data_IF_698174669579
#
_entry.id   IF_698174669579
#
_cell.length_a   1.000
_cell.length_b   1.000
_cell.length_c   1.000
_cell.angle_alpha   90.00
_cell.angle_beta   90.00
_cell.angle_gamma   90.00
#
_symmetry.space_group_name_H-M   'P 1'
#
loop_
_entity.id
_entity.type
_entity.pdbx_description
1 polymer ?
#
# COMPACT_ATOMS: atom_id res chain seq x y z
N UNK A 1 -0.03 -3.09 -80.87
CA UNK A 1 0.58 -4.69 -80.47
C UNK A 1 1.94 -4.19 -80.03
N UNK A 2 2.46 -4.10 -78.92
CA UNK A 2 3.69 -3.77 -78.67
C UNK A 2 3.62 -3.48 -76.88
N UNK A 3 3.70 -3.74 -75.58
CA UNK A 3 5.29 -4.38 -75.41
C UNK A 3 4.79 -4.98 -73.76
N UNK A 4 5.39 -5.86 -73.99
CA UNK A 4 5.80 -6.51 -72.39
C UNK A 4 5.39 -5.90 -70.74
N UNK A 5 5.10 -7.27 -70.20
CA UNK A 5 5.14 -7.63 -69.26
C UNK A 5 6.81 -8.40 -68.66
N UNK A 6 7.56 -7.66 -67.56
CA UNK A 6 7.87 -9.48 -67.07
C UNK A 6 7.70 -9.71 -65.45
N UNK A 7 8.15 -10.08 -64.82
CA UNK A 7 8.43 -11.09 -63.73
C UNK A 7 9.05 -10.17 -62.27
N UNK A 8 7.89 -10.65 -61.34
CA UNK A 8 8.20 -10.43 -60.23
C UNK A 8 9.77 -11.51 -59.74
N UNK A 9 10.76 -10.98 -59.50
CA UNK A 9 11.74 -12.04 -58.92
C UNK A 9 11.44 -12.40 -57.20
N UNK A 10 11.30 -13.45 -57.20
CA UNK A 10 11.61 -13.86 -55.67
C UNK A 10 12.90 -13.29 -54.53
N UNK A 11 12.84 -12.68 -53.91
CA UNK A 11 14.08 -11.92 -52.96
C UNK A 11 14.19 -13.30 -52.58
N UNK A 12 14.71 -14.36 -51.85
CA UNK A 12 14.74 -15.06 -50.77
C UNK A 12 16.15 -14.68 -49.81
N UNK A 13 15.34 -13.68 -48.47
CA UNK A 13 16.38 -13.83 -47.65
C UNK A 13 16.59 -14.78 -46.77
N UNK A 14 18.06 -15.10 -46.98
CA UNK A 14 18.09 -16.01 -45.92
C UNK A 14 18.46 -15.09 -44.66
N UNK A 15 17.39 -15.33 -43.69
CA UNK A 15 17.69 -15.05 -41.96
C UNK A 15 18.63 -16.85 -42.04
N UNK A 16 19.77 -16.72 -41.54
CA UNK A 16 20.69 -17.39 -40.87
C UNK A 16 20.23 -17.18 -39.42
N UNK A 17 19.71 -18.07 -38.35
CA UNK A 17 18.91 -18.12 -36.85
C UNK A 17 20.86 -18.77 -36.64
N UNK A 18 21.66 -17.63 -35.77
CA UNK A 18 22.60 -17.47 -34.95
C UNK A 18 22.01 -17.35 -33.63
N UNK A 19 21.61 -18.82 -33.16
CA UNK A 19 21.31 -19.02 -32.16
C UNK A 19 22.51 -18.70 -31.16
N UNK A 20 22.50 -17.39 -30.69
CA UNK A 20 23.30 -16.98 -29.29
C UNK A 20 22.83 -17.87 -28.30
N UNK A 21 23.40 -18.73 -27.19
CA UNK A 21 23.57 -19.66 -26.39
C UNK A 21 23.46 -18.08 -24.94
N UNK A 22 22.43 -17.55 -25.07
CA UNK A 22 22.20 -16.44 -23.66
C UNK A 22 22.55 -18.25 -22.69
N UNK A 23 23.43 -18.17 -22.10
CA UNK A 23 24.14 -18.70 -20.80
C UNK A 23 22.86 -17.55 -19.73
N UNK A 24 21.34 -18.24 -19.48
CA UNK A 24 20.75 -17.60 -18.72
C UNK A 24 21.75 -17.92 -17.37
N UNK A 25 22.37 -16.74 -17.06
CA UNK A 25 22.81 -17.00 -15.76
C UNK A 25 21.21 -17.00 -15.16
N UNK A 26 21.20 -17.23 -14.54
CA UNK A 26 19.70 -16.94 -13.29
C UNK A 26 19.82 -15.66 -12.63
N UNK A 27 19.47 -14.87 -13.15
CA UNK A 27 18.73 -13.79 -12.48
C UNK A 27 17.41 -14.05 -11.93
N UNK A 28 17.47 -15.14 -11.22
CA UNK A 28 16.96 -15.01 -10.32
C UNK A 28 17.40 -14.05 -8.97
N UNK A 29 16.79 -12.93 -9.20
CA UNK A 29 16.99 -11.73 -8.27
C UNK A 29 17.61 -12.68 -7.02
N UNK A 30 19.05 -12.47 -6.75
CA UNK A 30 18.99 -12.85 -5.05
C UNK A 30 17.79 -12.13 -4.13
N UNK A 31 16.76 -12.78 -3.81
CA UNK A 31 15.69 -11.65 -2.74
C UNK A 31 16.71 -11.19 -2.00
N UNK A 32 16.94 -9.67 -1.53
CA UNK A 32 17.31 -9.33 -0.25
C UNK A 32 17.01 -9.60 0.84
N UNK A 33 15.54 -9.97 0.31
CA UNK A 33 14.89 -10.32 1.57
C UNK A 33 14.82 -11.43 2.41
N UNK A 34 16.18 -12.57 2.00
CA UNK A 34 16.19 -13.95 2.52
C UNK A 34 17.49 -13.61 3.38
N UNK A 35 17.86 -13.04 4.19
CA UNK A 35 19.42 -13.14 4.92
C UNK A 35 19.78 -14.57 4.77
N UNK A 36 18.45 -15.41 5.27
CA UNK A 36 19.11 -17.16 5.83
C UNK A 36 17.71 -17.78 6.36
N UNK A 37 17.08 -18.48 5.79
CA UNK A 37 16.05 -19.03 6.15
C UNK A 37 15.08 -18.93 7.37
N UNK A 38 16.46 -19.14 8.22
CA UNK A 38 15.23 -18.99 9.66
C UNK A 38 15.25 -17.79 10.19
N UNK A 39 16.22 -16.29 9.90
CA UNK A 39 16.12 -15.15 10.06
C UNK A 39 15.29 -14.63 8.76
N UNK A 40 13.15 -14.98 8.90
CA UNK A 40 12.49 -15.16 8.03
C UNK A 40 11.91 -13.65 7.74
N UNK A 41 12.34 -12.43 8.75
CA UNK A 41 12.08 -11.16 8.21
C UNK A 41 13.26 -10.58 8.80
N UNK A 42 13.39 -9.31 8.42
CA UNK A 42 14.30 -8.34 8.74
C UNK A 42 14.07 -6.65 8.31
N UNK A 43 14.02 -5.96 9.18
CA UNK A 43 13.99 -4.49 8.83
C UNK A 43 14.95 -3.76 9.75
N UNK A 44 15.64 -2.74 9.12
CA UNK A 44 15.51 -2.71 7.44
C UNK A 44 16.96 -4.28 7.29
N UNK A 45 16.05 -4.69 5.69
CA UNK A 45 17.44 -5.54 5.69
C UNK A 45 18.41 -4.90 5.01
N UNK A 46 19.10 -6.36 4.87
CA UNK A 46 20.68 -6.05 4.74
C UNK A 46 20.85 -5.23 3.54
N UNK A 47 21.89 -4.35 3.82
CA UNK A 47 22.44 -3.76 2.10
C UNK A 47 21.12 -2.52 1.79
N UNK A 48 19.67 -2.30 2.63
CA UNK A 48 18.86 -1.39 2.42
C UNK A 48 19.48 0.20 2.40
N UNK A 49 19.08 0.67 1.49
CA UNK A 49 19.20 2.29 1.37
C UNK A 49 17.92 2.93 1.34
N UNK A 50 18.67 4.41 2.11
CA UNK A 50 17.02 5.55 2.17
C UNK A 50 16.71 5.60 3.20
N UNK A 51 17.37 4.37 3.98
CA UNK A 51 16.36 4.06 5.26
C UNK A 51 15.92 5.59 5.84
N UNK A 52 14.74 5.56 6.94
CA UNK A 52 14.80 6.79 7.07
C UNK A 52 15.64 7.01 9.07
N UNK A 53 15.97 7.93 9.08
CA UNK A 53 17.14 8.00 10.53
C UNK A 53 16.22 7.43 11.60
N UNK A 54 14.91 8.00 11.99
CA UNK A 54 13.84 7.37 12.78
C UNK A 54 13.84 5.93 13.13
N UNK A 55 14.50 4.95 11.77
CA UNK A 55 13.84 4.07 12.28
C UNK A 55 14.32 2.93 13.24
N UNK A 56 13.48 1.94 13.39
CA UNK A 56 13.56 0.68 14.33
C UNK A 56 14.15 -0.44 13.50
N UNK A 57 14.61 -1.14 14.46
CA UNK A 57 15.57 -2.72 13.98
C UNK A 57 14.62 -3.44 14.37
N UNK A 58 13.79 -4.41 13.53
CA UNK A 58 12.88 -5.43 13.54
C UNK A 58 13.56 -7.07 13.12
N UNK A 59 14.05 -7.84 14.19
CA UNK A 59 14.62 -9.22 13.61
C UNK A 59 13.72 -10.38 13.90
N UNK A 60 13.53 -10.72 13.12
CA UNK A 60 12.60 -12.17 13.38
C UNK A 60 12.87 -13.42 12.91
N UNK A 61 13.13 -14.31 14.09
CA UNK A 61 13.48 -15.90 13.88
C UNK A 61 12.50 -17.08 14.22
N UNK A 62 12.71 -17.82 13.38
CA UNK A 62 11.76 -18.83 13.12
C UNK A 62 11.69 -19.73 14.10
N UNK A 63 12.63 -19.63 15.27
CA UNK A 63 12.62 -20.87 16.79
C UNK A 63 12.08 -19.45 17.41
N UNK A 64 11.49 -19.22 18.61
CA UNK A 64 10.99 -18.24 19.38
C UNK A 64 12.77 -18.18 20.18
N UNK A 65 12.98 -16.75 20.82
CA UNK A 65 14.25 -16.34 21.81
C UNK A 65 13.69 -16.35 23.06
N UNK A 66 14.52 -16.82 23.63
CA UNK A 66 14.85 -16.81 25.04
C UNK A 66 13.91 -15.67 26.12
N UNK A 67 13.41 -15.75 27.10
CA UNK A 67 12.86 -14.68 27.95
C UNK A 67 14.11 -14.23 28.61
N UNK A 68 15.27 -15.04 29.00
CA UNK A 68 16.38 -14.48 29.03
C UNK A 68 17.73 -13.77 28.70
N UNK A 69 17.11 -13.08 28.38
CA UNK A 69 18.09 -11.86 27.34
C UNK A 69 19.48 -11.62 28.02
N UNK A 70 19.74 -12.35 29.41
CA UNK A 70 21.14 -11.79 29.75
C UNK A 70 22.25 -12.50 28.99
N UNK A 71 22.23 -13.21 28.03
CA UNK A 71 23.31 -13.74 27.25
C UNK A 71 23.26 -12.87 26.03
N UNK A 72 22.38 -12.29 24.89
CA UNK A 72 22.12 -11.51 23.98
C UNK A 72 22.93 -10.59 24.02
N UNK A 73 23.89 -10.59 23.01
CA UNK A 73 24.39 -9.29 22.61
C UNK A 73 24.16 -8.75 21.28
N UNK A 74 22.80 -7.78 21.19
CA UNK A 74 22.30 -6.72 20.21
C UNK A 74 23.56 -5.75 20.19
N UNK A 75 24.28 -5.29 19.21
CA UNK A 75 25.46 -4.28 19.05
C UNK A 75 24.74 -3.52 17.78
N UNK A 76 24.80 -2.32 18.00
CA UNK A 76 24.24 -1.44 16.76
C UNK A 76 25.52 -0.37 16.69
N UNK A 77 25.99 -0.27 15.81
CA UNK A 77 26.85 0.47 15.06
C UNK A 77 27.13 2.09 14.48
N UNK A 78 27.29 3.08 14.27
CA UNK A 78 27.55 3.62 12.90
C UNK A 78 28.81 3.55 12.61
N UNK A 79 29.05 4.30 11.21
CA UNK A 79 30.24 4.15 10.23
C UNK A 79 31.53 4.23 10.46
N UNK A 80 31.37 4.78 12.22
CA UNK A 80 32.69 5.04 12.64
C UNK A 80 32.74 3.67 13.71
N UNK A 81 31.95 3.33 13.74
CA UNK A 81 32.02 1.61 14.66
C UNK A 81 31.55 2.12 16.44
N UNK A 82 31.05 3.28 16.40
CA UNK A 82 30.93 4.09 17.94
C UNK A 82 29.24 3.13 17.92
N UNK A 83 28.88 2.15 19.26
CA UNK A 83 28.59 1.72 19.63
C UNK A 83 27.25 2.45 19.92
N UNK A 84 25.96 2.56 19.39
CA UNK A 84 24.72 3.65 19.20
C UNK A 84 23.83 2.92 20.15
N UNK A 85 23.80 3.96 21.46
CA UNK A 85 22.43 3.22 22.72
C UNK A 85 20.69 3.28 21.90
N UNK A 86 20.24 2.30 22.79
CA UNK A 86 18.52 1.63 22.67
C UNK A 86 18.13 0.85 23.54
N UNK A 87 16.98 0.76 23.09
CA UNK A 87 16.00 -0.16 24.08
C UNK A 87 15.86 -1.22 23.35
N UNK A 88 15.93 -2.77 23.52
CA UNK A 88 15.22 -4.19 22.85
C UNK A 88 14.25 -4.62 23.53
N UNK A 89 13.17 -4.47 22.88
CA UNK A 89 12.01 -5.19 22.77
C UNK A 89 12.00 -6.72 22.72
N UNK A 90 11.57 -7.79 23.55
CA UNK A 90 11.27 -9.15 22.71
C UNK A 90 9.53 -8.67 23.02
N UNK A 91 8.91 -9.05 22.27
CA UNK A 91 7.57 -9.25 21.52
C UNK A 91 6.95 -10.44 21.84
N UNK A 92 5.85 -10.22 22.63
CA UNK A 92 4.64 -11.52 23.01
C UNK A 92 5.29 -13.18 21.89
N UNK A 93 4.88 -12.76 20.98
CA UNK A 93 5.46 -13.83 20.05
C UNK A 93 6.67 -14.91 20.58
N UNK A 94 7.72 -13.93 21.21
CA UNK A 94 8.79 -14.27 21.39
C UNK A 94 9.65 -14.44 20.05
N UNK A 95 9.38 -14.06 19.27
CA UNK A 95 9.70 -14.41 17.42
C UNK A 95 10.39 -13.65 17.02
N UNK A 96 10.09 -11.99 17.64
CA UNK A 96 10.11 -10.57 17.05
C UNK A 96 11.25 -9.87 18.52
N UNK A 97 12.48 -9.89 18.11
CA UNK A 97 13.29 -8.80 18.68
C UNK A 97 13.09 -7.03 18.20
N UNK A 98 12.44 -6.10 18.74
CA UNK A 98 12.60 -5.04 18.02
C UNK A 98 14.33 -3.87 19.03
N UNK A 99 14.49 -3.08 18.05
CA UNK A 99 15.41 -2.26 19.06
C UNK A 99 14.93 -0.97 18.91
N UNK A 100 14.65 -0.08 19.63
CA UNK A 100 14.38 0.76 19.24
C UNK A 100 15.74 1.93 19.45
N UNK A 101 15.80 2.57 18.76
CA UNK A 101 17.06 3.64 18.99
C UNK A 101 16.98 4.70 20.03
N UNK A 102 17.86 5.47 20.73
CA UNK A 102 17.09 6.39 22.38
C UNK A 102 17.26 7.40 21.34
N UNK A 103 18.29 7.67 20.26
CA UNK A 103 18.33 8.53 19.11
C UNK A 103 18.05 8.26 17.49
N UNK A 104 17.93 9.48 17.15
CA UNK A 104 17.62 8.91 15.49
C UNK A 104 19.74 8.65 15.22
N UNK A 105 19.49 7.77 14.18
CA UNK A 105 20.84 7.96 13.19
C UNK A 105 21.24 9.51 12.43
N UNK A 106 22.50 9.49 12.52
CA UNK A 106 22.96 10.53 11.15
C UNK A 106 22.20 10.27 10.09
N UNK A 107 22.36 11.65 9.18
CA UNK A 107 21.77 11.42 7.53
C UNK A 107 23.25 11.01 6.95
N UNK A 108 23.09 9.94 6.14
CA UNK A 108 24.41 9.32 5.78
C UNK A 108 25.05 8.22 5.62
N UNK A 109 24.53 7.73 7.51
CA UNK A 109 25.35 6.98 7.97
C UNK A 109 25.17 5.73 7.62
N UNK A 110 26.27 4.26 7.61
CA UNK A 110 25.93 3.30 7.17
C UNK A 110 26.02 2.81 9.30
N UNK A 111 24.79 1.86 9.21
CA UNK A 111 24.56 1.57 10.41
C UNK A 111 25.03 -0.12 10.57
N UNK A 112 25.43 -0.25 11.34
CA UNK A 112 26.14 -1.96 11.33
C UNK A 112 25.20 -2.53 12.05
N UNK A 113 24.76 -3.65 12.62
CA UNK A 113 23.85 -4.36 12.88
C UNK A 113 24.51 -5.63 13.41
N UNK A 114 24.66 -6.18 14.95
CA UNK A 114 25.36 -7.47 15.22
C UNK A 114 24.94 -8.20 16.23
N UNK A 115 24.25 -9.19 16.02
CA UNK A 115 23.02 -9.94 17.24
C UNK A 115 24.55 -11.00 17.44
N UNK A 116 24.50 -11.88 18.71
CA UNK A 116 24.98 -12.65 19.34
C UNK A 116 24.78 -13.38 20.69
N UNK A 117 25.03 -14.72 21.04
CA UNK A 117 24.67 -14.86 22.10
C UNK A 117 22.95 -15.26 22.61
N UNK A 118 22.39 -15.06 21.61
CA UNK A 118 20.99 -15.42 21.34
C UNK A 118 20.45 -16.88 21.53
N UNK A 119 19.46 -17.30 22.49
CA UNK A 119 18.92 -18.48 22.71
C UNK A 119 17.48 -18.72 22.59
N UNK A 120 17.42 -20.13 22.07
CA UNK A 120 15.42 -20.09 22.02
C UNK A 120 15.29 -20.41 23.06
N UNK A 121 13.85 -20.55 22.81
CA UNK A 121 12.78 -20.87 24.47
C UNK A 121 13.10 -22.22 24.93
N UNK A 122 13.81 -23.06 23.77
CA UNK A 122 13.94 -24.54 24.17
C UNK A 122 15.51 -24.61 24.97
N UNK A 123 16.70 -23.59 24.59
CA UNK A 123 17.97 -23.29 24.82
C UNK A 123 18.80 -23.94 23.62
N UNK A 124 18.48 -23.98 22.53
CA UNK A 124 19.23 -23.56 21.88
C UNK A 124 19.85 -22.54 21.37
N UNK A 125 21.35 -22.54 21.09
CA UNK A 125 21.36 -21.54 20.39
C UNK A 125 21.29 -20.73 19.46
N UNK A 126 20.74 -19.45 19.24
CA UNK A 126 20.39 -19.04 17.68
C UNK A 126 21.40 -18.64 17.47
N UNK A 127 21.99 -18.72 15.86
CA UNK A 127 22.64 -18.07 15.17
C UNK A 127 23.14 -16.74 15.28
N UNK A 128 24.57 -16.19 14.85
CA UNK A 128 24.98 -14.92 14.86
C UNK A 128 24.09 -14.72 13.59
N UNK A 129 23.92 -13.14 13.98
CA UNK A 129 23.63 -12.13 12.53
C UNK A 129 24.84 -11.02 12.35
N UNK A 130 25.14 -10.62 11.44
CA UNK A 130 25.56 -9.55 10.59
C UNK A 130 25.41 -8.96 9.61
N UNK A 131 24.62 -7.81 9.43
CA UNK A 131 24.43 -6.92 8.53
C UNK A 131 24.17 -5.40 8.88
N UNK A 132 24.29 -4.54 7.66
CA UNK A 132 24.45 -3.17 7.67
C UNK A 132 23.12 -2.42 6.54
N UNK A 133 23.18 -1.40 6.83
CA UNK A 133 22.01 -0.53 5.90
C UNK A 133 22.52 0.75 5.88
N UNK A 134 21.86 1.76 5.45
CA UNK A 134 22.47 2.89 4.73
C UNK A 134 20.93 4.09 5.03
N UNK A 135 21.44 5.16 6.03
CA UNK A 135 20.57 5.50 6.48
C UNK A 135 20.43 6.86 5.27
N UNK A 136 19.46 7.18 4.87
CA UNK A 136 19.08 8.48 3.27
C UNK A 136 19.79 9.60 4.09
N UNK A 137 21.01 10.06 3.12
CA UNK A 137 21.45 11.60 2.99
C UNK A 137 21.15 12.74 3.57
N UNK A 138 19.60 13.01 2.99
CA UNK A 138 19.00 14.33 3.21
C UNK A 138 17.70 13.52 3.96
N UNK A 139 17.33 14.42 4.53
CA UNK A 139 16.13 14.69 5.38
C UNK A 139 14.90 15.24 3.74
N UNK A 140 13.93 15.37 3.37
CA UNK A 140 12.93 15.98 2.54
C UNK A 140 12.12 16.00 3.30
N UNK A 141 11.46 17.28 3.37
CA UNK A 141 10.22 18.00 4.29
C UNK A 141 9.00 16.96 3.39
N UNK A 142 7.51 17.04 4.38
CA UNK A 142 6.38 16.62 3.87
C UNK A 142 6.44 17.71 2.69
N UNK A 143 5.59 17.09 1.53
CA UNK A 143 5.01 18.40 0.61
C UNK A 143 3.46 18.07 0.77
N UNK A 144 2.52 19.05 0.97
CA UNK A 144 1.61 19.37 0.83
C UNK A 144 1.02 19.24 -0.44
N UNK A 145 0.98 18.04 -0.74
CA UNK A 145 0.37 17.88 -2.08
C UNK A 145 -1.21 17.57 -2.26
N UNK A 146 -1.88 18.34 -2.66
CA UNK A 146 -3.46 18.46 -2.86
C UNK A 146 -3.64 17.52 -4.25
N UNK A 147 -3.83 15.88 -4.25
CA UNK A 147 -3.75 15.88 -4.84
C UNK A 147 -5.29 15.53 -6.10
N UNK A 148 -6.00 17.07 -5.68
CA UNK A 148 -7.10 16.72 -6.12
C UNK A 148 -6.67 18.63 -6.83
N UNK A 149 -6.16 18.39 -7.57
CA UNK A 149 -5.92 20.06 -8.54
C UNK A 149 -7.24 20.55 -9.58
N UNK A 150 -7.83 19.47 -9.79
CA UNK A 150 -8.80 19.35 -10.74
C UNK A 150 -9.78 18.90 -9.63
N UNK A 151 -10.51 20.49 -9.27
CA UNK A 151 -12.04 21.04 -8.82
C UNK A 151 -12.84 19.59 -8.84
N UNK A 152 -13.45 19.19 -7.66
CA UNK A 152 -15.20 18.59 -8.01
C UNK A 152 -15.66 18.60 -8.90
N UNK A 153 -15.82 17.56 -9.76
CA UNK A 153 -17.15 17.76 -11.00
C UNK A 153 -18.08 18.39 -10.14
N UNK A 154 -18.53 19.82 -10.28
CA UNK A 154 -19.28 20.95 -10.37
C UNK A 154 -20.06 20.06 -11.06
N UNK A 155 -21.17 19.13 -10.71
CA UNK A 155 -22.28 18.69 -10.89
C UNK A 155 -23.46 20.00 -10.69
N UNK A 156 -23.91 20.60 -11.55
CA UNK A 156 -25.16 20.86 -11.80
C UNK A 156 -25.88 20.36 -12.30
N UNK A 157 -26.66 20.44 -11.35
CA UNK A 157 -28.28 19.92 -11.52
C UNK A 157 -29.15 20.08 -9.96
N UNK A 158 -29.77 20.82 -10.04
CA UNK A 158 -30.42 20.73 -8.85
C UNK A 158 -31.80 19.44 -9.43
N UNK A 159 -31.47 18.50 -9.71
CA UNK A 159 -32.06 17.07 -9.24
C UNK A 159 -32.41 17.72 -7.59
N UNK A 160 -33.28 17.58 -7.88
CA UNK A 160 -34.51 17.64 -6.29
C UNK A 160 -34.86 16.23 -6.25
N UNK A 161 -34.32 15.36 -5.88
CA UNK A 161 -34.48 14.04 -4.96
C UNK A 161 -34.60 14.90 -3.84
N UNK A 162 -36.49 15.02 -3.56
CA UNK A 162 -37.07 14.99 -2.29
C UNK A 162 -36.07 13.69 -1.62
N UNK A 163 -34.96 13.82 -0.54
CA UNK A 163 -34.91 12.91 0.23
C UNK A 163 -36.48 12.25 1.06
N UNK A 164 -37.14 11.29 1.20
CA UNK A 164 -38.53 10.65 1.75
C UNK A 164 -38.11 10.74 3.25
N UNK A 165 -36.93 11.70 3.54
CA UNK A 165 -36.76 11.91 4.81
C UNK A 165 -37.90 13.40 5.23
N UNK A 166 -38.07 13.45 6.37
CA UNK A 166 -38.95 14.30 6.71
C UNK A 166 -38.53 15.68 7.35
N UNK A 167 -37.07 15.38 7.70
CA UNK A 167 -36.30 16.12 8.10
C UNK A 167 -35.72 17.29 7.17
N UNK A 168 -35.44 18.25 7.94
CA UNK A 168 -34.74 19.63 7.44
C UNK A 168 -32.96 19.23 7.43
N UNK A 169 -32.37 18.84 6.14
CA UNK A 169 -31.07 18.72 6.35
C UNK A 169 -30.09 20.17 5.91
N UNK A 170 -28.72 20.19 6.87
CA UNK A 170 -28.09 21.41 7.12
C UNK A 170 -27.59 21.66 5.73
N UNK A 171 -27.09 22.96 5.25
CA UNK A 171 -26.89 23.17 4.32
C UNK A 171 -25.29 22.66 3.96
N UNK A 172 -25.48 22.19 2.54
CA UNK A 172 -23.69 21.85 2.09
C UNK A 172 -24.02 20.31 2.57
N UNK A 173 -24.98 19.86 2.68
CA UNK A 173 -25.18 18.20 2.77
C UNK A 173 -25.44 17.10 1.52
N UNK A 174 -24.31 16.98 1.50
CA UNK A 174 -24.56 16.00 -0.03
C UNK A 174 -25.69 14.79 -0.23
N UNK A 175 -26.21 15.37 -1.49
CA UNK A 175 -27.55 14.51 -2.02
C UNK A 175 -27.14 13.65 -2.81
N UNK A 176 -27.63 12.06 -2.26
CA UNK A 176 -27.49 11.02 -3.38
C UNK A 176 -28.73 10.76 -4.09
N UNK A 177 -28.91 10.38 -5.25
CA UNK A 177 -29.80 9.33 -5.91
C UNK A 177 -29.80 7.86 -5.42
N UNK A 178 -30.36 6.86 -4.79
CA UNK A 178 -30.86 5.97 -4.95
C UNK A 178 -31.72 5.29 -6.22
N UNK A 179 -30.66 4.75 -7.68
CA UNK A 179 -30.89 4.19 -8.68
C UNK A 179 -31.64 2.52 -8.35
N UNK A 180 -31.31 1.60 -8.02
CA UNK A 180 -31.72 0.64 -7.58
C UNK A 180 -31.19 0.28 -5.74
N UNK A 181 -31.95 -0.46 -5.36
CA UNK A 181 -32.07 -1.30 -3.91
C UNK A 181 -32.47 -2.03 -3.75
N UNK A 182 -32.04 -3.21 -4.82
CA UNK A 182 -32.51 -5.32 -4.77
C UNK A 182 -31.96 -5.69 -3.33
N UNK A 183 -30.92 -5.79 -3.00
CA UNK A 183 -30.05 -5.70 -1.70
C UNK A 183 -30.10 -4.95 -0.25
N UNK A 184 -30.66 -5.12 0.10
CA UNK A 184 -30.15 -4.02 1.33
C UNK A 184 -28.90 -4.93 2.10
N UNK A 185 -28.00 -3.82 2.65
CA UNK A 185 -26.96 -4.06 3.16
C UNK A 185 -27.48 -5.08 4.34
N UNK A 186 -26.83 -6.06 5.22
CA UNK A 186 -27.41 -7.03 6.25
C UNK A 186 -27.47 -6.34 7.37
N UNK A 187 -26.66 -5.28 7.14
CA UNK A 187 -26.16 -4.35 8.71
C UNK A 187 -27.19 -2.90 8.36
N UNK A 188 -28.07 -2.63 7.41
CA UNK A 188 -28.58 -1.68 7.37
C UNK A 188 -28.03 -0.10 7.19
N UNK A 189 -26.90 -0.60 7.27
CA UNK A 189 -26.28 1.11 7.11
C UNK A 189 -24.90 1.15 6.13
N UNK A 190 -24.79 2.39 5.13
CA UNK A 190 -23.87 3.11 4.57
C UNK A 190 -22.79 3.89 5.50
N UNK A 191 -21.47 3.75 5.57
CA UNK A 191 -20.73 4.67 6.07
C UNK A 191 -19.67 5.49 5.63
N UNK A 192 -20.08 6.91 4.65
CA UNK A 192 -19.23 7.19 3.91
C UNK A 192 -18.87 8.95 4.38
N UNK A 193 -17.76 9.25 3.96
CA UNK A 193 -17.11 10.37 4.06
C UNK A 193 -17.32 11.19 2.71
N UNK A 194 -18.23 12.09 2.90
CA UNK A 194 -18.14 13.26 1.67
C UNK A 194 -17.38 14.39 1.44
N UNK A 195 -17.07 14.46 0.53
CA UNK A 195 -15.74 15.53 0.14
C UNK A 195 -17.07 17.13 -1.60
N UNK A 196 -18.47 16.24 -1.49
CA UNK A 196 -19.07 17.19 -2.06
C UNK A 196 -19.71 18.20 -1.54
N UNK A 197 -19.44 19.29 -1.80
CA UNK A 197 -20.31 20.54 -0.97
C UNK A 197 -19.38 20.93 -0.23
N UNK A 198 -19.72 20.46 0.97
CA UNK A 198 -18.95 20.39 2.47
C UNK A 198 -18.42 18.98 2.85
N UNK A 199 -17.25 19.25 3.79
CA UNK A 199 -16.79 17.85 4.21
C UNK A 199 -17.59 17.26 5.45
N UNK A 200 -18.41 15.56 5.38
CA UNK A 200 -19.26 15.62 5.87
C UNK A 200 -18.66 13.65 6.41
N UNK A 201 -19.00 13.77 7.48
CA UNK A 201 -18.96 12.16 7.76
C UNK A 201 -20.90 11.81 7.83
N UNK A 202 -21.00 10.51 7.04
CA UNK A 202 -22.52 10.02 6.92
C UNK A 202 -22.76 8.92 7.81
N UNK A 203 -23.54 8.37 7.43
CA UNK A 203 -24.45 7.17 8.34
C UNK A 203 -25.70 7.15 7.97
N UNK A 204 -26.29 6.37 6.58
CA UNK A 204 -26.80 6.54 6.10
C UNK A 204 -27.74 4.64 6.46
N UNK A 205 -29.00 4.90 5.86
CA UNK A 205 -29.32 3.28 5.56
C UNK A 205 -29.78 3.01 4.65
N UNK A 206 -30.34 2.08 4.17
CA UNK A 206 -30.77 1.39 2.36
C UNK A 206 -31.22 2.64 1.77
N UNK A 207 -32.20 3.44 2.31
CA UNK A 207 -32.62 4.41 1.60
C UNK A 207 -32.54 5.59 1.38
N UNK A 208 -31.04 5.77 1.97
CA UNK A 208 -30.34 7.07 2.07
C UNK A 208 -30.72 7.83 3.24
N UNK A 209 -31.69 7.36 4.19
CA UNK A 209 -32.13 8.66 5.19
C UNK A 209 -31.03 8.11 6.30
N UNK A 210 -30.68 9.87 6.38
CA UNK A 210 -29.18 9.55 7.22
C UNK A 210 -29.57 9.34 8.78
N UNK A 211 -29.15 8.40 9.68
CA UNK A 211 -29.37 7.88 10.70
C UNK A 211 -27.81 9.44 11.69
N UNK A 212 -26.92 9.24 11.25
CA UNK A 212 -25.87 10.42 11.37
C UNK A 212 -25.20 11.22 10.89
N UNK A 213 -25.16 12.37 11.05
CA UNK A 213 -23.93 13.13 10.44
C UNK A 213 -22.66 14.12 10.75
N UNK A 214 -22.09 14.59 10.22
CA UNK A 214 -21.50 15.77 11.24
C UNK A 214 -20.43 16.50 10.32
N UNK A 215 -20.93 17.59 9.89
CA UNK A 215 -19.58 18.48 9.38
C UNK A 215 -18.29 18.27 9.94
N UNK A 216 -16.97 18.46 9.02
CA UNK A 216 -15.82 18.63 9.51
C UNK A 216 -15.38 19.59 9.30
N UNK A 217 -14.56 20.57 9.69
CA UNK A 217 -13.97 21.28 9.33
C UNK A 217 -12.65 21.78 8.25
N UNK A 218 -12.35 20.47 7.55
CA UNK A 218 -11.07 20.09 6.84
C UNK A 218 -11.69 18.93 6.06
N UNK A 219 -11.25 18.26 5.16
CA UNK A 219 -10.89 17.21 4.12
C UNK A 219 -11.33 15.95 5.31
N UNK A 220 -12.04 15.13 5.12
CA UNK A 220 -11.90 13.95 5.76
C UNK A 220 -12.30 12.72 5.07
N UNK A 221 -11.48 11.47 5.25
CA UNK A 221 -11.89 10.15 4.26
C UNK A 221 -11.91 9.05 5.41
N UNK A 222 -12.31 7.99 5.02
CA UNK A 222 -11.98 6.49 5.11
C UNK A 222 -12.79 6.50 6.61
N UNK A 223 -14.08 6.87 6.52
CA UNK A 223 -15.28 6.52 7.84
C UNK A 223 -15.40 5.21 7.75
N UNK A 224 -15.14 4.25 8.40
CA UNK A 224 -15.46 2.91 8.77
C UNK A 224 -15.97 2.39 10.28
N UNK A 225 -16.39 1.44 10.59
CA UNK A 225 -16.27 0.46 11.12
C UNK A 225 -14.97 -0.47 10.95
N UNK A 226 -14.36 0.02 12.18
CA UNK A 226 -13.07 -1.45 12.20
C UNK A 226 -13.36 -2.79 12.99
N UNK A 227 -12.72 -3.58 12.88
CA UNK A 227 -12.19 -4.70 13.55
C UNK A 227 -13.10 -5.12 14.39
N UNK A 228 -11.98 -3.94 15.58
CA UNK A 228 -12.42 -3.72 17.01
C UNK A 228 -13.72 -3.10 17.28
N UNK A 229 -14.48 -2.53 16.28
CA UNK A 229 -16.19 -1.98 16.77
C UNK A 229 -16.02 -0.98 16.66
N UNK A 230 -14.62 0.14 16.74
CA UNK A 230 -14.93 1.58 16.85
C UNK A 230 -14.58 2.53 15.37
N UNK A 231 -15.58 3.35 15.19
CA UNK A 231 -15.03 4.45 14.48
C UNK A 231 -14.38 4.99 13.82
N UNK A 232 -13.66 5.16 12.92
CA UNK A 232 -12.52 5.86 12.49
C UNK A 232 -13.12 6.66 11.08
N UNK A 233 -11.95 7.95 10.95
CA UNK A 233 -11.81 8.78 10.06
C UNK A 233 -10.95 8.90 10.04
N UNK A 234 -10.27 9.70 8.73
CA UNK A 234 -8.99 10.39 8.40
C UNK A 234 -9.28 12.12 8.51
N UNK A 235 -8.96 12.60 9.34
CA UNK A 235 -9.39 13.96 9.10
C UNK A 235 -7.99 15.48 8.94
N UNK A 236 -8.16 16.01 7.76
CA UNK A 236 -6.60 16.65 7.23
C UNK A 236 -6.35 17.73 7.94
N UNK A 237 -6.89 18.51 8.79
CA UNK A 237 -6.45 19.56 9.73
C UNK A 237 -5.63 18.56 11.07
N UNK A 238 -5.50 17.37 11.22
CA UNK A 238 -5.08 16.62 12.41
C UNK A 238 -3.64 16.24 11.78
N UNK A 239 -3.81 15.95 10.68
CA UNK A 239 -2.80 14.75 9.66
C UNK A 239 -2.87 13.66 10.58
N UNK A 240 -4.10 12.99 11.00
CA UNK A 240 -4.54 11.81 11.80
C UNK A 240 -5.85 11.40 11.28
N UNK A 241 -5.74 9.60 11.45
CA UNK A 241 -7.21 9.19 11.50
C UNK A 241 -7.56 9.38 13.38
N UNK A 242 -8.90 9.69 13.51
CA UNK A 242 -9.58 10.12 14.35
C UNK A 242 -10.82 8.57 14.88
N UNK A 243 -10.50 8.63 16.23
CA UNK A 243 -11.05 6.90 16.77
C UNK A 243 -12.09 7.94 17.42
N UNK A 244 -13.19 7.16 17.16
CA UNK A 244 -14.83 7.04 17.97
C UNK A 244 -15.13 6.23 18.50
N UNK A 245 -16.20 5.97 20.00
CA UNK A 245 -16.85 5.28 20.15
C UNK A 245 -18.61 4.76 19.69
N UNK A 246 -19.20 4.23 19.73
CA UNK A 246 -20.38 4.12 19.49
C UNK A 246 -21.61 5.23 19.56
N UNK A 247 -20.94 5.95 20.94
CA UNK A 247 -21.75 7.26 20.85
C UNK A 247 -20.97 8.31 20.55
N UNK A 248 -20.27 8.40 19.40
CA UNK A 248 -19.54 9.50 18.48
C UNK A 248 -18.62 10.00 19.48
N UNK A 249 -18.31 9.65 20.65
CA UNK A 249 -17.07 10.35 21.37
C UNK A 249 -15.72 10.04 21.03
N UNK A 250 -15.02 11.33 20.89
CA UNK A 250 -13.37 10.89 21.08
C UNK A 250 -12.85 9.71 21.43
N UNK A 251 -11.91 9.15 21.54
CA UNK A 251 -11.23 7.95 21.87
C UNK A 251 -9.96 8.91 21.72
N UNK A 252 -9.15 8.08 20.53
CA UNK A 252 -7.50 8.55 20.49
C UNK A 252 -7.30 8.73 18.76
N UNK A 253 -6.22 9.13 18.34
CA UNK A 253 -5.60 9.53 17.26
C UNK A 253 -4.98 8.05 17.05
N UNK A 254 -4.32 8.13 15.47
CA UNK A 254 -3.47 7.60 14.94
C UNK A 254 -2.58 8.11 13.93
N UNK A 255 -1.49 8.34 13.97
CA UNK A 255 -0.25 9.06 13.43
C UNK A 255 0.55 8.21 12.42
N UNK A 256 0.90 8.42 11.55
CA UNK A 256 2.39 7.98 11.00
C UNK A 256 3.35 8.03 12.28
N UNK A 257 4.73 7.18 12.55
CA UNK A 257 5.51 7.32 13.25
C UNK A 257 6.71 7.41 12.39
N UNK A 258 7.69 7.21 13.13
CA UNK A 258 8.89 7.60 12.63
C UNK A 258 9.03 8.95 11.22
N UNK A 259 8.89 10.19 11.94
CA UNK A 259 8.38 11.33 10.98
C UNK A 259 8.41 11.23 9.16
N UNK A 260 7.08 10.28 9.47
CA UNK A 260 6.80 9.75 8.22
C UNK A 260 5.33 10.53 8.04
N UNK A 261 4.76 11.44 6.84
CA UNK A 261 3.13 11.76 6.93
C UNK A 261 2.17 10.92 6.97
N UNK A 262 1.13 10.94 7.74
CA UNK A 262 -0.07 9.93 7.97
C UNK A 262 -0.37 9.82 6.34
N UNK A 263 -0.63 9.38 5.61
CA UNK A 263 -1.31 8.92 4.54
C UNK A 263 -2.83 9.06 4.79
N UNK A 264 -4.16 9.81 4.03
CA UNK A 264 -5.22 9.34 3.93
C UNK A 264 -6.29 8.19 3.48
N UNK A 265 -5.74 7.64 3.20
CA UNK A 265 -6.63 6.55 2.48
C UNK A 265 -6.43 5.17 3.29
N UNK A 266 -5.77 4.51 3.77
CA UNK A 266 -6.36 3.70 4.20
C UNK A 266 -6.01 3.44 6.12
N UNK A 267 -6.83 3.10 7.17
CA UNK A 267 -5.86 2.76 8.55
C UNK A 267 -6.86 1.67 9.13
N UNK A 268 -6.25 0.62 8.95
CA UNK A 268 -7.17 -1.10 9.35
C UNK A 268 -7.15 -1.18 10.92
N UNK A 269 -7.66 -1.48 11.72
CA UNK A 269 -7.58 -1.73 13.40
C UNK A 269 -8.60 -3.04 13.68
N UNK A 270 -7.58 -3.88 14.26
CA UNK A 270 -7.54 -4.97 14.33
C UNK A 270 -8.30 -5.67 16.23
N UNK A 271 -8.62 -6.83 16.01
CA UNK A 271 -9.88 -6.82 17.24
C UNK A 271 -9.18 -6.48 18.55
N UNK A 272 -7.30 -7.26 18.27
CA UNK A 272 -6.39 -6.86 19.43
C UNK A 272 -5.90 -5.50 19.86
N UNK A 273 -6.74 -4.78 19.33
CA UNK A 273 -5.57 -3.18 18.97
C UNK A 273 -4.50 -2.85 18.57
N UNK A 274 -4.21 -3.78 17.58
CA UNK A 274 -2.97 -3.86 16.63
C UNK A 274 -3.81 -2.90 15.21
N UNK A 275 -2.89 -2.05 14.75
CA UNK A 275 -3.49 -1.37 13.44
C UNK A 275 -2.54 -1.31 12.46
N UNK A 276 -2.71 -0.90 11.22
CA UNK A 276 -2.00 -1.07 10.25
C UNK A 276 -2.51 0.38 9.65
N UNK A 277 -1.29 1.02 8.89
CA UNK A 277 -1.10 2.54 8.26
C UNK A 277 -0.20 2.49 7.41
N UNK A 278 -0.96 3.21 6.24
CA UNK A 278 0.26 3.29 4.68
C UNK A 278 0.24 5.19 5.50
N UNK A 279 2.07 4.98 5.14
CA UNK A 279 2.42 6.32 5.20
C UNK A 279 3.40 6.75 3.97
N UNK A 280 3.25 8.19 4.20
CA UNK A 280 4.75 8.76 3.04
C UNK A 280 5.59 9.25 3.26
N UNK A 281 6.80 8.45 2.29
CA UNK A 281 7.78 9.03 3.08
C UNK A 281 8.56 10.08 1.34
N UNK A 282 9.02 10.98 1.63
CA UNK A 282 9.22 11.79 0.58
C UNK A 282 11.11 11.68 0.40
N UNK A 283 11.51 11.34 -0.82
CA UNK A 283 13.03 11.26 -0.96
C UNK A 283 13.31 12.42 -2.07
N UNK A 284 14.85 12.83 -1.53
CA UNK A 284 15.71 13.39 -3.10
C UNK A 284 15.91 12.64 -3.81
N UNK A 285 15.64 12.33 -4.96
CA UNK A 285 16.07 11.12 -6.12
C UNK A 285 16.65 12.17 -7.10
N UNK A 286 17.66 11.60 -7.74
CA UNK A 286 18.26 11.88 -8.94
C UNK A 286 17.76 10.77 -10.18
N UNK A 287 16.27 11.82 -10.80
CA UNK A 287 15.62 10.87 -11.69
C UNK A 287 16.48 10.93 -12.92
N UNK A 288 17.55 11.86 -13.48
CA UNK A 288 18.04 12.31 -14.07
C UNK A 288 18.94 10.54 -14.56
N UNK A 289 19.44 9.93 -13.52
CA UNK A 289 19.51 8.75 -13.30
C UNK A 289 18.99 7.56 -14.10
N UNK A 290 17.57 7.71 -14.18
CA UNK A 290 16.41 7.19 -14.50
C UNK A 290 15.74 7.03 -15.96
N UNK A 291 15.57 8.76 -15.99
CA UNK A 291 15.14 8.68 -17.32
C UNK A 291 15.58 10.28 -18.01
N UNK A 292 15.40 10.47 -18.75
CA UNK A 292 16.91 12.15 -19.49
C UNK A 292 16.14 12.54 -19.24
N UNK A 293 15.12 13.06 -19.22
CA UNK A 293 14.57 14.52 -19.07
C UNK A 293 14.41 14.82 -17.51
N UNK A 294 14.64 13.40 -16.89
CA UNK A 294 14.14 13.39 -14.95
C UNK A 294 14.83 14.75 -14.50
N UNK A 295 14.35 15.18 -13.44
CA UNK A 295 14.80 16.48 -12.82
C UNK A 295 15.93 15.69 -11.89
N UNK A 296 17.67 16.01 -11.75
CA UNK A 296 18.43 15.46 -10.67
C UNK A 296 17.75 15.91 -8.92
N UNK A 297 17.12 16.92 -8.90
CA UNK A 297 16.98 17.18 -7.79
C UNK A 297 14.77 17.01 -7.60
N UNK A 298 14.49 15.91 -7.58
CA UNK A 298 12.97 15.37 -7.70
C UNK A 298 13.04 15.24 -6.19
N UNK A 299 11.73 15.59 -5.87
CA UNK A 299 11.11 14.62 -4.92
C UNK A 299 10.55 13.14 -5.16
N UNK A 300 10.78 12.65 -4.91
CA UNK A 300 9.97 10.65 -5.11
C UNK A 300 9.07 10.27 -4.04
N UNK A 301 8.01 10.22 -3.99
CA UNK A 301 7.17 9.40 -2.88
C UNK A 301 6.94 8.48 -3.23
N UNK A 302 7.46 7.80 -2.09
CA UNK A 302 7.55 6.20 -1.61
C UNK A 302 6.00 6.27 -0.53
N UNK A 303 5.62 4.52 -0.32
CA UNK A 303 4.96 4.54 0.60
C UNK A 303 5.40 3.27 1.83
N UNK A 304 5.19 3.86 3.03
CA UNK A 304 5.44 2.49 3.94
C UNK A 304 4.41 2.30 4.63
N UNK A 305 3.74 0.57 3.90
CA UNK A 305 2.91 0.29 5.14
C UNK A 305 3.86 -0.46 6.47
N UNK A 306 3.30 -0.09 7.71
CA UNK A 306 2.77 -0.42 9.05
C UNK A 306 2.54 -1.32 9.66
N UNK A 307 2.50 -2.45 10.54
CA UNK A 307 1.18 -2.94 11.26
C UNK A 307 2.31 -2.72 13.03
N UNK A 308 1.78 -1.92 13.47
CA UNK A 308 1.59 -1.22 14.83
C UNK A 308 1.04 -1.85 15.93
N UNK A 309 1.53 -2.66 17.07
CA UNK A 309 0.48 -2.46 18.12
C UNK A 309 -0.16 -1.73 18.95
N UNK A 310 -1.13 -1.74 19.79
CA UNK A 310 -2.10 -1.14 20.03
C UNK A 310 -1.18 -0.01 21.05
N UNK A 311 -0.05 0.18 21.46
CA UNK A 311 1.06 1.17 22.36
C UNK A 311 1.54 2.25 20.93
N UNK A 312 1.14 1.49 20.12
CA UNK A 312 2.20 1.93 18.47
C UNK A 312 3.53 1.63 18.39
N UNK A 313 4.10 0.50 18.98
CA UNK A 313 5.61 0.26 18.47
C UNK A 313 5.14 -0.78 17.19
N UNK A 314 5.86 -0.29 16.40
CA UNK A 314 6.23 -1.16 14.79
C UNK A 314 6.47 -2.41 14.83
N UNK A 315 5.71 -3.23 14.78
CA UNK A 315 6.28 -4.70 14.47
C UNK A 315 6.21 -5.36 13.12
N UNK A 316 6.16 -4.56 11.98
CA UNK A 316 6.35 -4.75 10.72
C UNK A 316 6.56 -3.64 9.53
N UNK A 317 7.37 -3.52 8.86
CA UNK A 317 7.64 -2.25 7.80
C UNK A 317 7.64 -3.07 6.39
N UNK A 318 7.19 -2.28 5.34
CA UNK A 318 7.59 -2.36 4.25
C UNK A 318 6.75 -0.86 3.37
N UNK A 319 8.94 -0.75 2.90
CA UNK A 319 8.43 0.40 1.53
C UNK A 319 8.55 -0.20 0.27
N UNK A 320 7.88 1.01 -0.24
CA UNK A 320 8.01 0.68 -1.53
C UNK A 320 8.94 0.58 -2.68
N UNK A 321 9.68 1.72 -2.00
CA UNK A 321 11.43 2.10 -2.37
C UNK A 321 11.88 0.97 -2.20
N UNK A 322 11.82 -0.35 -1.63
CA UNK A 322 12.61 -1.58 -1.54
C UNK A 322 12.26 -2.55 -2.48
N UNK A 323 11.01 -2.67 -2.20
CA UNK A 323 10.19 -3.93 -3.41
C UNK A 323 10.09 -3.34 -4.70
N UNK A 324 10.08 -2.25 -5.15
CA UNK A 324 9.31 -1.55 -6.13
C UNK A 324 10.86 -0.61 -7.13
N UNK A 325 10.65 -0.43 -8.38
CA UNK A 325 11.53 -0.02 -8.86
C UNK A 325 10.55 1.40 -9.23
N UNK A 326 11.10 2.40 -9.06
CA UNK A 326 10.28 3.91 -9.61
C UNK A 326 9.70 3.99 -10.68
N UNK A 327 10.36 3.25 -11.49
CA UNK A 327 10.08 3.42 -13.27
C UNK A 327 8.77 2.22 -13.51
N UNK A 328 8.02 1.10 -12.20
CA UNK A 328 7.08 0.59 -12.20
C UNK A 328 6.27 1.10 -12.99
N UNK A 329 6.16 2.87 -12.28
CA UNK A 329 4.68 3.35 -12.46
C UNK A 329 4.44 3.51 -13.92
N UNK A 330 3.06 3.46 -14.10
CA UNK A 330 2.74 3.30 -15.68
C UNK A 330 2.74 5.11 -16.24
N UNK A 331 3.20 4.66 -16.94
CA UNK A 331 4.22 5.48 -17.83
C UNK A 331 2.97 6.83 -18.32
N UNK A 332 1.74 6.14 -18.83
CA UNK A 332 0.35 7.03 -19.05
C UNK A 332 -0.27 7.64 -17.39
N UNK A 333 0.26 7.36 -16.18
CA UNK A 333 -0.46 7.95 -15.19
C UNK A 333 0.70 8.94 -14.29
N UNK A 334 1.94 8.24 -14.88
CA UNK A 334 2.95 9.22 -14.07
C UNK A 334 4.29 9.97 -14.72
N UNK A 335 4.20 11.05 -14.70
CA UNK A 335 5.60 12.41 -15.56
C UNK A 335 6.74 11.87 -14.52
N UNK A 336 7.52 11.15 -14.91
CA UNK A 336 8.79 10.75 -14.58
C UNK A 336 10.19 12.51 -14.67
N UNK A 337 9.31 12.92 -15.73
CA UNK A 337 10.43 14.00 -15.70
C UNK A 337 10.03 15.29 -14.78
N UNK A 338 8.70 15.32 -13.91
CA UNK A 338 8.48 16.20 -13.08
C UNK A 338 9.21 16.19 -11.68
N UNK A 339 9.12 17.37 -11.29
CA UNK A 339 9.74 17.82 -9.83
C UNK A 339 9.24 16.88 -8.53
N UNK A 340 7.96 16.42 -8.76
CA UNK A 340 7.56 15.61 -7.68
C UNK A 340 7.11 14.14 -8.43
N UNK A 341 7.58 12.84 -8.32
CA UNK A 341 7.28 11.89 -8.76
C UNK A 341 6.39 10.86 -7.70
N UNK A 342 5.29 10.75 -8.21
CA UNK A 342 4.21 9.65 -7.56
C UNK A 342 4.41 9.01 -8.04
N UNK A 343 5.22 7.28 -8.03
CA UNK A 343 5.09 6.26 -9.02
C UNK A 343 3.93 5.51 -8.24
N UNK A 344 3.80 4.95 -7.24
CA UNK A 344 3.27 3.64 -6.84
C UNK A 344 1.58 4.04 -6.23
N UNK A 345 1.60 5.07 -5.95
CA UNK A 345 -0.12 5.67 -5.30
C UNK A 345 -0.47 4.42 -4.30
N UNK A 346 0.00 3.84 -3.34
CA UNK A 346 -0.95 3.31 -2.39
C UNK A 346 -1.80 3.59 -1.18
N UNK A 347 -3.38 2.80 -2.17
CA UNK A 347 -4.31 3.54 -1.68
C UNK A 347 -4.99 2.30 -0.74
N UNK A 348 -5.01 1.21 -0.56
CA UNK A 348 -5.47 -0.13 0.46
C UNK A 348 -4.66 -1.05 0.60
N UNK A 349 -5.06 -1.34 1.87
CA UNK A 349 -4.09 -2.29 2.75
C UNK A 349 -5.08 -3.67 2.96
N UNK A 350 -5.52 -4.97 2.76
CA UNK A 350 -6.27 -5.57 3.12
C UNK A 350 -5.16 -7.09 4.14
N UNK A 351 -5.94 -7.45 4.97
CA UNK A 351 -5.38 -8.87 5.53
C UNK A 351 -5.73 -9.90 5.52
N UNK A 352 -5.32 -11.08 4.64
CA UNK A 352 -5.62 -12.40 4.51
C UNK A 352 -6.27 -12.81 5.69
N UNK A 353 -6.59 -14.33 5.50
CA UNK A 353 -6.27 -15.67 6.44
C UNK A 353 -5.31 -15.99 7.00
N UNK A 354 -4.34 -16.10 5.94
CA UNK A 354 -2.84 -16.34 6.48
C UNK A 354 -2.13 -15.20 7.22
N UNK A 355 -2.95 -14.23 7.05
CA UNK A 355 -1.99 -13.34 7.59
C UNK A 355 -1.35 -12.21 6.71
N UNK A 356 -0.89 -12.37 5.46
CA UNK A 356 -0.69 -12.31 4.32
C UNK A 356 -0.82 -10.63 3.66
N UNK A 357 -0.53 -10.01 3.33
CA UNK A 357 -1.04 -8.25 2.92
C UNK A 357 -1.07 -8.33 1.28
N UNK A 358 -2.42 -7.95 1.79
CA UNK A 358 -2.66 -7.44 -0.04
C UNK A 358 -2.53 -5.67 -0.35
N UNK A 359 -1.76 -4.73 -1.20
CA UNK A 359 -2.23 -3.74 -1.66
C UNK A 359 -2.79 -3.29 -2.65
N UNK A 360 -3.35 -1.97 -2.77
CA UNK A 360 -3.71 -1.81 -4.24
C UNK A 360 -2.60 -0.28 -4.25
N UNK A 361 -2.21 -0.23 -5.74
CA UNK A 361 -1.32 0.32 -6.08
C UNK A 361 -1.95 1.60 -7.30
N UNK A 362 -2.44 2.56 -7.05
CA UNK A 362 -3.14 3.41 -7.95
C UNK A 362 -2.76 3.46 -9.25
N UNK A 363 -1.35 4.20 -9.55
CA UNK A 363 -0.56 4.30 -10.52
C UNK A 363 0.32 3.36 -10.81
N UNK A 364 0.45 2.23 -10.30
CA UNK A 364 1.06 0.95 -11.24
C UNK A 364 0.05 0.38 -11.97
N UNK A 365 -1.32 0.81 -11.58
CA UNK A 365 -3.03 -0.44 -12.04
C UNK A 365 -2.48 -1.65 -11.87
N UNK A 366 -2.17 -2.07 -10.58
CA UNK A 366 -1.88 -3.14 -9.92
C UNK A 366 -2.52 -3.53 -7.93
N UNK A 367 -3.08 -4.67 -8.57
CA UNK A 367 -2.71 -5.42 -6.56
C UNK A 367 -1.20 -6.39 -6.49
N UNK A 368 -0.78 -5.44 -5.35
CA UNK A 368 -0.06 -7.03 -5.21
C UNK A 368 0.50 -7.45 -3.75
N UNK A 369 0.57 -8.62 -3.39
CA UNK A 369 0.39 -9.59 -2.61
C UNK A 369 1.82 -9.90 -1.66
N UNK A 370 1.77 -9.11 -0.61
CA UNK A 370 3.35 -9.28 -0.04
C UNK A 370 2.72 -10.55 1.09
N UNK A 371 4.19 -11.69 1.42
CA UNK A 371 4.40 -12.64 2.33
C UNK A 371 4.40 -11.56 3.45
N UNK A 372 3.52 -11.85 4.72
CA UNK A 372 3.72 -11.04 5.66
C UNK A 372 4.85 -11.43 6.56
N UNK A 373 5.59 -12.72 6.28
CA UNK A 373 6.37 -13.03 7.64
C UNK A 373 7.76 -12.56 6.78
N UNK A 374 7.92 -13.01 5.26
CA UNK A 374 9.11 -12.92 4.75
C UNK A 374 9.25 -11.21 3.94
N UNK A 375 8.11 -10.44 3.95
CA UNK A 375 8.23 -8.96 3.08
C UNK A 375 7.99 -9.63 1.73
N UNK A 376 8.41 -10.26 1.19
CA UNK A 376 8.19 -10.66 -0.22
C UNK A 376 6.60 -10.63 -1.30
N UNK A 377 7.22 -10.32 -2.39
CA UNK A 377 6.28 -10.39 -3.36
C UNK A 377 5.77 -11.69 -3.75
N UNK A 378 4.71 -11.97 -3.26
CA UNK A 378 4.17 -13.38 -3.60
C UNK A 378 4.14 -13.34 -5.17
N UNK A 379 2.53 -12.26 -5.40
CA UNK A 379 2.52 -12.05 -6.86
C UNK A 379 1.90 -10.53 -7.13
N UNK A 380 1.28 -10.35 -8.35
CA UNK A 380 1.47 -8.74 -8.81
C UNK A 380 0.33 -9.27 -9.90
N UNK A 381 -0.78 -8.87 -9.62
CA UNK A 381 -2.14 -8.80 -10.68
C UNK A 381 -2.32 -7.20 -11.17
N UNK A 382 -2.35 -7.74 -12.75
CA UNK A 382 -2.72 -5.79 -13.28
C UNK A 382 -1.51 -5.18 -13.88
N UNK A 383 -1.45 -3.66 -14.46
CA UNK A 383 -0.85 -3.13 -14.67
C UNK A 383 0.61 -3.89 -15.66
N UNK A 384 1.47 -2.95 -15.52
CA UNK A 384 3.16 -3.39 -16.60
C UNK A 384 3.42 -4.59 -16.19
N UNK A 385 3.78 -4.79 -14.70
CA UNK A 385 4.04 -6.35 -14.00
C UNK A 385 3.34 -7.45 -13.83
N UNK A 386 1.61 -7.36 -14.44
CA UNK A 386 1.05 -8.34 -14.50
C UNK A 386 1.19 -9.59 -14.43
N UNK A 387 1.47 -10.41 -14.12
CA UNK A 387 1.62 -11.89 -13.82
C UNK A 387 0.64 -12.78 -14.39
N UNK A 388 -0.83 -12.43 -14.41
CA UNK A 388 -1.72 -13.31 -14.30
C UNK A 388 -2.60 -13.18 -16.05
N UNK A 389 -3.01 -14.01 -16.19
CA UNK A 389 -3.91 -14.28 -17.37
C UNK A 389 -5.41 -13.61 -16.80
N UNK A 390 -5.67 -12.56 -17.23
CA UNK A 390 -6.88 -12.07 -17.19
C UNK A 390 -8.11 -12.85 -17.91
N UNK A 391 -9.01 -13.53 -17.11
CA UNK A 391 -10.23 -14.39 -17.97
C UNK A 391 -11.27 -13.67 -17.34
N UNK A 392 -11.80 -13.94 -18.62
CA UNK A 392 -13.92 -13.15 -18.83
C UNK A 392 -14.11 -11.79 -18.31
N UNK A 393 -13.04 -11.06 -18.27
CA UNK A 393 -13.26 -9.86 -17.59
C UNK A 393 -13.26 -8.65 -19.01
N UNK A 394 -14.75 -8.41 -19.50
CA UNK A 394 -14.97 -7.85 -20.69
C UNK A 394 -14.47 -6.32 -21.00
N UNK A 395 -13.62 -5.81 -19.95
CA UNK A 395 -12.46 -4.72 -19.87
C UNK A 395 -11.04 -4.80 -19.67
N UNK A 396 -11.15 -6.07 -19.75
CA UNK A 396 -9.28 -6.82 -19.66
C UNK A 396 -8.87 -6.46 -18.19
N UNK A 397 -9.64 -6.16 -17.15
CA UNK A 397 -8.82 -5.66 -16.12
C UNK A 397 -9.27 -4.31 -15.64
N UNK A 398 -8.86 -3.97 -14.20
CA UNK A 398 -9.23 -2.90 -13.92
C UNK A 398 -8.31 -1.28 -13.99
N UNK A 399 -8.17 -0.34 -13.83
CA UNK A 399 -7.57 0.97 -13.95
C UNK A 399 -7.78 2.02 -12.90
N UNK A 400 -6.85 2.46 -12.58
CA UNK A 400 -6.47 3.73 -11.61
C UNK A 400 -7.50 3.11 -9.81
N UNK A 401 -7.48 2.03 -9.49
CA UNK A 401 -8.24 1.34 -8.74
C UNK A 401 -7.97 1.71 -7.56
N UNK A 402 -9.02 1.36 -6.43
CA UNK A 402 -9.27 1.24 -4.81
C UNK A 402 -9.88 0.36 -4.46
N UNK A 403 -9.43 0.21 -3.12
CA UNK A 403 -10.46 -0.72 -2.11
C UNK A 403 -10.06 -2.09 -2.46
N UNK A 404 -8.84 -2.73 -2.84
CA UNK A 404 -8.55 -4.25 -3.14
C UNK A 404 -8.89 -5.01 -1.93
N UNK A 405 -9.63 -5.69 -1.47
CA UNK A 405 -9.91 -6.96 -0.54
C UNK A 405 -10.24 -7.75 -0.68
N UNK A 406 -9.69 -8.94 0.10
CA UNK A 406 -9.55 -10.78 -0.62
C UNK A 406 -10.39 -10.90 0.75
N UNK A 407 -10.97 -11.75 0.02
CA UNK A 407 -11.92 -12.51 1.00
C UNK A 407 -11.76 -13.88 1.78
N UNK A 408 -12.15 -14.73 2.63
CA UNK A 408 -11.89 -16.01 3.27
C UNK A 408 -11.80 -17.20 2.13
N UNK A 409 -12.45 -17.03 0.73
CA UNK A 409 -12.72 -17.85 0.00
C UNK A 409 -11.41 -17.35 -1.59
N UNK A 410 -10.69 -16.75 -0.75
CA UNK A 410 -9.88 -15.74 -1.60
C UNK A 410 -9.95 -15.31 -3.51
N UNK A 411 -11.49 -14.85 -2.43
CA UNK A 411 -11.72 -13.66 -3.96
C UNK A 411 -11.64 -12.59 -4.15
N UNK A 412 -10.78 -11.79 -4.60
CA UNK A 412 -10.46 -10.54 -4.87
C UNK A 412 -11.37 -9.27 -4.79
N UNK A 413 -12.16 -8.59 -4.25
CA UNK A 413 -12.89 -7.60 -4.85
C UNK A 413 -12.14 -6.02 -5.05
N UNK A 414 -12.53 -5.14 -6.30
CA UNK A 414 -11.65 -4.30 -6.19
C UNK A 414 -12.48 -2.87 -6.49
N UNK A 415 -12.62 -2.13 -6.28
CA UNK A 415 -13.28 -0.71 -7.07
C UNK A 415 -12.59 0.27 -8.04
N UNK A 416 -12.61 -0.43 -9.57
CA UNK A 416 -11.92 -0.45 -10.19
C UNK A 416 -12.57 1.12 -10.65
N UNK A 417 -11.57 2.03 -10.44
CA UNK A 417 -12.05 3.59 -11.04
C UNK A 417 -12.69 3.72 -12.64
N UNK A 418 -11.48 2.99 -13.07
CA UNK A 418 -11.83 2.67 -14.47
C UNK A 418 -11.29 4.00 -15.65
N UNK A 419 -10.49 4.91 -14.98
CA UNK A 419 -10.20 6.26 -15.80
C UNK A 419 -9.23 6.14 -16.88
N UNK A 420 -8.93 4.79 -17.10
CA UNK A 420 -8.27 4.39 -18.74
C UNK A 420 -9.06 3.81 -19.46
N UNK A 421 -10.35 3.25 -19.27
CA UNK A 421 -10.80 2.74 -20.10
C UNK A 421 -11.84 3.06 -21.03
N UNK A 422 -12.10 2.98 -22.43
CA UNK A 422 -12.65 3.36 -23.51
C UNK A 422 -13.89 3.18 -23.25
N UNK A 423 -14.99 4.37 -23.31
CA UNK A 423 -14.83 4.96 -22.69
C UNK A 423 -14.67 4.96 -21.15
N UNK A 424 -14.06 5.90 -20.35
CA UNK A 424 -13.79 5.74 -18.51
C UNK A 424 -15.07 5.43 -18.23
N UNK A 425 -14.90 4.59 -17.00
CA UNK A 425 -16.63 3.67 -16.89
C UNK A 425 -15.78 3.00 -15.66
N UNK A 426 -16.65 3.57 -13.98
CA UNK A 426 -16.20 3.12 -12.83
C UNK A 426 -17.08 1.82 -12.31
N UNK A 427 -16.70 0.85 -11.72
CA UNK A 427 -17.01 -0.40 -11.42
C UNK A 427 -16.41 -1.23 -10.27
N UNK A 428 -17.54 -1.84 -9.34
CA UNK A 428 -17.10 -2.89 -8.34
C UNK A 428 -16.52 -3.99 -9.46
N UNK A 429 -15.46 -4.84 -8.91
CA UNK A 429 -15.21 -6.08 -9.61
C UNK A 429 -15.01 -7.04 -8.67
N UNK A 430 -14.85 -8.08 -9.41
CA UNK A 430 -14.73 -9.41 -8.15
C UNK A 430 -13.80 -11.10 -9.66
N UNK A 431 -12.65 -11.56 -8.69
CA UNK A 431 -11.52 -12.00 -9.19
C UNK A 431 -11.50 -13.28 -8.66
N UNK A 432 -11.32 -14.55 -8.97
CA UNK A 432 -10.74 -15.68 -9.09
C UNK A 432 -9.09 -15.86 -9.19
N UNK A 433 -8.56 -15.59 -8.24
CA UNK A 433 -6.90 -15.56 -8.38
C UNK A 433 -6.33 -17.02 -8.29
N UNK A 434 -5.99 -17.95 -9.17
CA UNK A 434 -5.27 -18.74 -9.06
C UNK A 434 -3.47 -18.91 -9.04
N UNK A 435 -2.57 -18.77 -8.28
CA UNK A 435 -1.49 -18.86 -8.38
C UNK A 435 -0.66 -19.96 -9.14
N UNK A 436 -2.00 -21.26 -9.08
CA UNK A 436 -1.26 -22.21 -9.64
C UNK A 436 -0.64 -22.22 -11.20
N UNK A 437 -2.12 -21.64 -11.61
CA UNK A 437 -2.31 -21.59 -13.39
C UNK A 437 -2.06 -19.83 -13.71
N UNK A 438 -1.89 -19.48 -12.63
CA UNK A 438 -1.79 -17.90 -13.18
C UNK A 438 -2.82 -17.00 -13.90
N UNK A 439 -4.01 -17.44 -13.62
CA UNK A 439 -5.54 -17.07 -14.15
C UNK A 439 -6.14 -16.22 -13.16
N UNK A 440 -6.58 -14.87 -13.31
CA UNK A 440 -7.21 -14.19 -12.78
C UNK A 440 -8.63 -13.90 -12.88
N UNK A 441 -9.48 -15.03 -12.85
CA UNK A 441 -10.94 -15.39 -13.29
C UNK A 441 -11.93 -14.15 -12.97
N UNK A 442 -12.33 -13.44 -13.81
CA UNK A 442 -13.66 -12.08 -13.34
C UNK A 442 -14.34 -13.02 -13.30
N UNK A 443 -15.43 -12.84 -12.11
CA UNK A 443 -16.48 -13.47 -11.53
C UNK A 443 -17.83 -12.51 -11.97
N UNK A 444 -17.68 -11.03 -11.54
CA UNK A 444 -18.88 -10.22 -11.17
C UNK A 444 -18.29 -9.20 -11.44
N UNK A 445 -19.25 -8.27 -11.93
CA UNK A 445 -18.70 -7.03 -11.92
C UNK A 445 -20.08 -5.91 -11.60
N UNK A 446 -19.81 -4.91 -11.31
CA UNK A 446 -21.57 -4.01 -10.85
C UNK A 446 -21.06 -2.72 -10.89
N UNK A 447 -22.35 -1.76 -12.02
CA UNK A 447 -22.02 -0.71 -12.05
C UNK A 447 -23.46 0.00 -12.17
N UNK A 448 -23.14 1.02 -12.86
CA UNK A 448 -24.73 1.97 -13.21
C UNK A 448 -25.67 1.21 -14.22
N UNK A 449 -25.31 0.40 -15.08
CA UNK A 449 -26.37 -0.50 -15.75
C UNK A 449 -26.42 -2.14 -14.84
N UNK A 450 -25.72 -2.45 -14.12
CA UNK A 450 -25.65 -3.78 -13.56
C UNK A 450 -25.09 -3.67 -12.31
N UNK A 451 -26.39 -2.83 -11.68
CA UNK A 451 -26.18 -2.84 -10.05
C UNK A 451 -25.95 -3.55 -9.09
N UNK A 452 -25.89 -3.69 -8.14
CA UNK A 452 -25.93 -5.00 -7.04
C UNK A 452 -26.86 -5.97 -6.67
N UNK A 453 -27.58 -6.81 -7.01
CA UNK A 453 -28.79 -7.23 -7.40
C UNK A 453 -29.07 -7.87 -5.98
#
# INVERSE_FOLDING_TARGET
>A
MMSIYPRYQRVVFYFTFLFSLFVSINLFSQNPYHYNKKYYYLFPFPDATEINPYTNLIIKHQEPFSNDLNNLKLTVTNGKNEVLSGKILLKEDNHSLIYLPDQPFDNGDVIGVNLKGARSQSGNNIEDLAFSFHIKSRNSPPIEIDEFTGGFPTKIENKTVRSASEFELPDGYPYYEIGLNTLPTIDQYYFQASEVGRFFQLITDNNGIPYFYKETPTRCLDFKVNKNGYITYFEASKAAFVELDSAYRFRRLYKASLGYATNNHELLVMPDGNYWTINDEYLLTDMSQYVECGNPQATVIQYVIEEKDADGVILWQWRTFDHFNIMDGDPNQVDFCNAIVIYAHVNSIAIDHNGDVLISSRKLNELTKINKNTGEILWRLGGVHNQFTIVGDPLDGFTDQHTAREDQAGIVTVFDNGNYHNPPHSRGVSYVVDTNSWMATYLNGYDDNNPVV
#
